data_IF_135445241352
#
_entry.id   IF_135445241352
#
_cell.length_a   1.000
_cell.length_b   1.000
_cell.length_c   1.000
_cell.angle_alpha   90.00
_cell.angle_beta   90.00
_cell.angle_gamma   90.00
#
_symmetry.space_group_name_H-M   'P 1'
#
loop_
_entity.id
_entity.type
_entity.pdbx_description
1 polymer ?
#
# COMPACT_ATOMS: atom_id res chain seq x y z
N UNK A 1 4.67 5.76 23.21
CA UNK A 1 3.61 5.28 22.31
C UNK A 1 3.51 3.73 22.51
N UNK A 2 2.65 3.29 23.01
CA UNK A 2 2.45 1.34 22.49
C UNK A 2 2.16 1.51 20.98
N UNK A 3 2.26 0.25 20.84
CA UNK A 3 1.96 -0.62 19.30
C UNK A 3 0.76 0.21 18.53
N UNK A 4 -0.52 -0.01 19.69
CA UNK A 4 -1.84 0.10 19.35
C UNK A 4 -2.11 1.80 19.28
N UNK A 5 -1.46 2.48 20.12
CA UNK A 5 -1.60 3.78 20.12
C UNK A 5 -1.12 4.31 18.35
N UNK A 6 -0.11 3.95 18.38
CA UNK A 6 0.99 4.14 16.99
C UNK A 6 0.07 3.86 15.85
N UNK A 7 -0.59 2.38 15.77
CA UNK A 7 -1.50 2.26 14.83
C UNK A 7 -2.82 2.71 14.72
N UNK A 8 -3.60 3.25 15.67
CA UNK A 8 -4.50 3.68 15.39
C UNK A 8 -3.61 5.34 14.94
N UNK A 9 -3.02 6.27 15.43
CA UNK A 9 -2.81 7.05 14.85
C UNK A 9 -2.14 7.43 13.64
N UNK A 10 -1.54 5.95 13.48
CA UNK A 10 -0.93 6.12 11.68
C UNK A 10 -2.05 5.76 10.56
N UNK A 11 -3.39 4.85 11.31
CA UNK A 11 -4.92 4.71 10.50
C UNK A 11 -5.50 6.10 10.45
N UNK A 12 -5.51 6.70 11.44
CA UNK A 12 -5.78 7.85 11.46
C UNK A 12 -5.60 9.20 10.61
N UNK A 13 -4.35 9.15 10.22
CA UNK A 13 -3.87 9.96 9.05
C UNK A 13 -4.09 9.28 7.65
N UNK A 14 -3.79 7.92 8.13
CA UNK A 14 -4.01 7.13 6.39
C UNK A 14 -5.79 7.66 6.41
N UNK A 15 -6.91 7.32 6.74
CA UNK A 15 -8.26 7.48 6.49
C UNK A 15 -8.55 9.25 6.10
N UNK A 16 -7.50 9.93 6.41
CA UNK A 16 -7.81 11.57 5.58
C UNK A 16 -7.46 11.46 4.26
N UNK A 17 -6.70 10.44 3.70
CA UNK A 17 -7.04 10.58 2.42
C UNK A 17 -7.36 9.16 1.27
N UNK A 18 -8.11 8.35 2.23
CA UNK A 18 -8.99 7.01 1.94
C UNK A 18 -9.24 7.85 0.85
N UNK A 19 -10.11 8.32 0.79
CA UNK A 19 -10.96 9.29 -0.56
C UNK A 19 -10.66 9.30 -1.94
N UNK A 20 -9.19 9.85 -1.85
CA UNK A 20 -8.31 10.19 -3.12
C UNK A 20 -7.52 8.76 -3.40
N UNK A 21 -7.45 7.75 -2.67
CA UNK A 21 -6.83 6.74 -2.57
C UNK A 21 -7.77 5.77 -3.69
N UNK A 22 -8.83 5.89 -3.07
CA UNK A 22 -9.80 4.86 -3.34
C UNK A 22 -10.31 4.93 -4.67
N UNK A 23 -9.92 6.69 -5.07
CA UNK A 23 -10.34 6.90 -6.72
C UNK A 23 -9.02 6.59 -7.39
N UNK A 24 -7.61 6.72 -6.97
CA UNK A 24 -7.01 6.30 -7.68
C UNK A 24 -6.70 4.69 -7.85
N UNK A 25 -6.85 3.28 -7.12
CA UNK A 25 -7.06 2.30 -7.21
C UNK A 25 -8.26 2.00 -8.35
N UNK A 26 -9.22 2.96 -8.25
CA UNK A 26 -10.43 2.73 -8.99
C UNK A 26 -9.84 2.83 -10.52
N UNK A 27 -9.57 3.66 -10.86
CA UNK A 27 -9.04 4.68 -11.75
C UNK A 27 -7.94 3.24 -12.56
N UNK A 28 -6.69 2.68 -11.48
CA UNK A 28 -5.91 1.72 -11.90
C UNK A 28 -6.61 0.55 -12.49
N UNK A 29 -7.55 -0.06 -11.56
CA UNK A 29 -8.36 -0.81 -11.73
C UNK A 29 -9.21 -0.92 -13.50
N UNK A 30 -9.60 0.38 -13.69
CA UNK A 30 -10.34 0.57 -14.61
C UNK A 30 -9.01 0.74 -16.00
N UNK A 31 -8.12 0.86 -15.56
CA UNK A 31 -6.75 0.96 -16.69
C UNK A 31 -6.15 -0.50 -16.86
N UNK A 32 -6.31 -1.34 -15.84
CA UNK A 32 -6.02 -2.99 -16.04
C UNK A 32 -6.63 -3.69 -17.55
N UNK A 33 -5.59 -4.42 -18.30
CA UNK A 33 -5.79 -4.45 -19.53
C UNK A 33 -6.32 -5.83 -19.17
N UNK A 34 -7.17 -6.86 -20.45
CA UNK A 34 -7.35 -8.28 -19.91
C UNK A 34 -6.61 -9.10 -19.46
N UNK A 35 -5.19 -8.58 -19.77
CA UNK A 35 -3.95 -9.14 -18.96
C UNK A 35 -3.45 -9.15 -17.78
N UNK A 36 -3.71 -8.23 -17.09
CA UNK A 36 -3.18 -7.59 -15.47
C UNK A 36 -3.70 -8.81 -14.89
N UNK A 37 -2.30 -9.64 -14.27
CA UNK A 37 -2.63 -10.26 -13.43
C UNK A 37 -3.06 -10.03 -11.91
N UNK A 38 -2.62 -8.65 -11.69
CA UNK A 38 -2.61 -8.22 -10.53
C UNK A 38 -2.35 -6.73 -9.97
N UNK A 39 -2.52 -5.98 -8.98
CA UNK A 39 -2.30 -4.95 -8.52
C UNK A 39 -1.38 -4.64 -7.38
N UNK A 40 0.34 -4.55 -7.24
CA UNK A 40 0.43 -4.74 -6.30
C UNK A 40 1.10 -3.12 -5.57
N UNK A 41 0.61 -3.46 -4.01
CA UNK A 41 1.23 -1.90 -3.65
C UNK A 41 2.40 -2.07 -2.32
N UNK A 42 3.40 -1.53 -3.02
CA UNK A 42 4.95 -1.27 -2.48
C UNK A 42 5.02 -0.40 -1.50
N UNK A 43 5.15 -0.95 -0.05
CA UNK A 43 5.61 -0.49 1.19
C UNK A 43 6.95 -0.08 1.58
N UNK A 44 7.23 1.12 1.20
CA UNK A 44 8.82 1.45 1.97
C UNK A 44 9.25 2.53 2.50
N UNK A 45 9.77 1.95 3.61
CA UNK A 45 10.28 2.93 4.62
C UNK A 45 11.29 3.19 4.56
N UNK A 46 11.80 4.61 4.67
CA UNK A 46 13.15 4.89 4.73
C UNK A 46 14.45 4.21 5.42
N UNK A 47 15.93 4.64 5.41
CA UNK A 47 16.63 3.71 5.81
C UNK A 47 16.90 4.36 7.43
N UNK A 48 16.44 5.80 7.65
CA UNK A 48 17.26 5.69 8.71
C UNK A 48 15.90 5.33 9.98
N UNK A 49 14.28 4.74 9.28
CA UNK A 49 13.37 4.82 10.16
C UNK A 49 13.08 5.43 10.97
N UNK A 50 13.02 6.44 10.64
CA UNK A 50 11.98 7.85 11.48
C UNK A 50 11.40 7.86 11.51
N UNK A 51 10.64 7.59 10.33
CA UNK A 51 9.09 7.73 10.26
C UNK A 51 8.41 8.22 8.54
N UNK A 52 9.59 8.57 7.78
CA UNK A 52 9.49 8.67 6.07
C UNK A 52 8.64 7.18 5.80
N UNK A 53 8.04 6.89 4.81
CA UNK A 53 7.84 6.11 4.31
C UNK A 53 6.80 6.19 2.94
N UNK A 54 6.76 5.75 2.04
CA UNK A 54 5.73 5.71 0.45
C UNK A 54 5.45 4.45 0.31
N UNK A 55 3.96 4.65 -0.14
CA UNK A 55 3.16 4.08 -0.35
C UNK A 55 2.79 3.99 -1.81
N UNK A 56 3.21 2.80 -2.63
CA UNK A 56 2.82 2.81 -4.37
C UNK A 56 2.17 1.69 -4.80
N UNK A 57 1.43 2.29 -6.02
CA UNK A 57 1.09 1.17 -6.82
C UNK A 57 1.30 0.97 -7.86
N UNK A 58 1.22 -0.55 -8.27
CA UNK A 58 1.96 -0.86 -9.64
C UNK A 58 1.42 -2.33 -9.97
N UNK A 59 1.47 -2.31 -11.70
CA UNK A 59 0.69 -3.43 -12.33
C UNK A 59 1.81 -4.58 -12.00
N UNK A 60 1.50 -5.72 -11.93
CA UNK A 60 2.07 -6.93 -11.57
C UNK A 60 1.65 -7.72 -12.80
N UNK A 61 2.43 -7.88 -14.22
CA UNK A 61 1.96 -8.09 -15.71
C UNK A 61 3.11 -8.00 -16.58
N UNK A 62 3.11 -8.77 -17.19
CA UNK A 62 3.96 -8.60 -18.38
C UNK A 62 4.28 -7.07 -19.06
N UNK A 63 3.31 -6.54 -19.50
CA UNK A 63 3.31 -5.28 -19.95
C UNK A 63 3.25 -4.22 -18.45
N UNK A 64 2.86 -4.61 -17.40
CA UNK A 64 3.17 -3.33 -16.36
C UNK A 64 4.30 -2.51 -16.55
N UNK A 65 5.49 -2.67 -17.09
CA UNK A 65 5.83 -1.38 -17.29
C UNK A 65 5.50 -0.07 -18.28
N UNK A 66 4.72 -0.32 -19.59
CA UNK A 66 4.03 0.39 -20.06
C UNK A 66 2.50 0.77 -19.36
N UNK A 67 2.27 0.54 -18.41
CA UNK A 67 0.92 0.73 -17.94
C UNK A 67 1.35 1.45 -16.63
N UNK A 68 2.34 1.48 -15.94
CA UNK A 68 3.04 1.72 -14.94
C UNK A 68 3.49 3.03 -15.16
N UNK A 69 4.26 3.49 -16.78
CA UNK A 69 4.31 4.29 -17.11
C UNK A 69 2.76 5.27 -17.81
N UNK A 70 1.86 4.41 -18.12
CA UNK A 70 0.30 5.67 -18.37
C UNK A 70 0.31 6.15 -17.22
N UNK A 71 -0.01 5.43 -15.69
CA UNK A 71 -0.16 5.78 -15.05
C UNK A 71 -0.02 7.13 -14.08
N UNK A 72 1.68 6.67 -14.25
CA UNK A 72 2.31 8.00 -13.68
C UNK A 72 2.70 8.44 -12.40
N UNK A 73 2.71 9.47 -12.08
CA UNK A 73 2.18 9.88 -10.37
C UNK A 73 1.11 9.57 -10.03
N UNK A 74 0.32 9.10 -10.37
CA UNK A 74 -1.48 8.51 -9.88
C UNK A 74 -0.84 7.18 -9.11
N UNK A 75 0.19 6.17 -9.29
CA UNK A 75 0.80 5.42 -8.51
C UNK A 75 1.46 5.73 -7.02
N UNK A 76 1.59 6.54 -6.83
CA UNK A 76 1.90 7.19 -5.52
C UNK A 76 0.67 7.47 -4.61
N UNK A 77 0.21 6.45 -3.80
CA UNK A 77 -1.27 6.42 -2.99
C UNK A 77 -0.89 7.55 -2.09
N UNK A 78 0.63 7.18 -1.15
CA UNK A 78 0.57 8.21 0.12
C UNK A 78 1.99 8.32 0.08
N UNK A 79 2.66 9.25 0.46
CA UNK A 79 4.02 9.39 0.61
C UNK A 79 4.25 9.91 2.08
N UNK A 80 5.13 10.36 3.02
CA UNK A 80 5.58 11.28 3.96
C UNK A 80 6.66 11.92 3.89
N UNK A 81 7.13 13.14 3.55
CA UNK A 81 8.22 13.96 3.65
C UNK A 81 8.13 14.71 4.77
N UNK A 82 9.78 15.26 4.74
CA UNK A 82 9.74 16.36 5.54
C UNK A 82 9.77 17.75 5.08
N UNK A 83 8.19 18.11 6.04
CA UNK A 83 8.23 19.40 5.29
C UNK A 83 9.33 20.61 6.65
N UNK A 84 8.21 21.84 6.53
CA UNK A 84 8.73 22.58 7.19
C UNK A 84 8.64 22.96 8.68
N UNK A 85 7.62 21.98 9.04
CA UNK A 85 7.39 22.30 10.51
C UNK A 85 7.11 20.31 11.36
N UNK A 86 7.45 19.67 10.30
CA UNK A 86 8.13 18.09 10.60
C UNK A 86 7.43 17.20 9.07
N UNK A 87 6.78 15.69 9.71
CA UNK A 87 6.43 15.40 8.76
C UNK A 87 4.99 15.39 8.19
N UNK A 88 5.23 15.36 7.12
CA UNK A 88 3.65 16.37 5.94
C UNK A 88 3.58 14.60 5.30
N UNK A 89 2.27 13.92 5.35
CA UNK A 89 1.54 14.20 6.53
C UNK A 89 1.58 14.05 7.90
N UNK A 90 1.24 14.29 9.02
CA UNK A 90 1.62 13.96 10.43
C UNK A 90 1.55 12.70 10.89
N UNK A 91 3.02 12.01 10.74
CA UNK A 91 2.21 10.80 10.99
C UNK A 91 3.19 10.53 12.61
N UNK A 92 2.56 9.50 12.97
CA UNK A 92 2.99 9.17 14.41
C UNK A 92 4.34 9.19 14.55
N UNK A 93 5.39 9.23 15.63
CA UNK A 93 6.65 9.07 15.04
C UNK A 93 7.37 7.74 16.27
N UNK A 94 8.22 7.02 15.09
CA UNK A 94 8.67 5.69 16.48
C UNK A 94 8.82 5.83 17.13
N UNK A 95 7.96 4.80 17.79
CA UNK A 95 8.51 4.16 19.49
C UNK A 95 10.57 3.62 19.63
N UNK A 96 10.73 4.50 20.51
CA UNK A 96 12.09 4.75 20.54
C UNK A 96 12.73 2.84 20.61
N UNK A 97 11.91 2.04 21.38
CA UNK A 97 12.14 0.52 21.60
C UNK A 97 12.18 -0.11 20.07
N UNK A 98 11.22 0.52 19.20
CA UNK A 98 11.14 -0.30 18.03
C UNK A 98 12.63 0.05 17.42
N UNK A 99 12.95 -0.90 16.62
CA UNK A 99 14.11 -1.66 15.46
C UNK A 99 13.17 -0.67 13.97
N UNK A 100 14.29 -0.35 13.27
CA UNK A 100 13.49 -0.14 11.65
C UNK A 100 12.57 -1.25 11.56
N UNK A 101 12.64 -2.54 11.18
CA UNK A 101 12.18 -4.17 11.38
C UNK A 101 11.26 -4.21 11.81
N UNK A 102 10.61 -3.39 12.89
CA UNK A 102 9.58 -3.15 13.72
C UNK A 102 8.51 -2.55 13.51
N UNK A 103 9.10 -0.90 12.68
CA UNK A 103 8.41 -0.19 12.38
C UNK A 103 7.86 -0.77 11.20
N UNK A 104 8.67 -1.09 10.10
CA UNK A 104 8.18 -1.73 8.81
C UNK A 104 7.16 -2.57 8.91
N UNK A 105 7.11 -3.27 9.79
CA UNK A 105 6.11 -4.50 9.88
C UNK A 105 4.50 -4.18 10.54
N UNK A 106 4.80 -3.11 11.29
CA UNK A 106 3.41 -2.15 11.81
C UNK A 106 3.23 -1.27 10.89
N UNK A 107 3.90 -0.30 9.82
CA UNK A 107 3.42 0.25 8.66
C UNK A 107 2.60 -0.68 7.73
N UNK A 108 3.55 -1.73 7.03
CA UNK A 108 3.21 -2.78 6.82
C UNK A 108 1.72 -2.99 6.51
N UNK A 109 1.60 -3.68 8.08
CA UNK A 109 0.22 -4.09 8.27
C UNK A 109 -0.60 -3.21 8.65
N UNK A 110 -0.56 -2.02 8.87
CA UNK A 110 -1.86 -0.98 9.10
C UNK A 110 -1.92 -0.74 7.76
N UNK A 111 -1.02 -0.35 6.80
CA UNK A 111 -1.38 0.00 4.93
C UNK A 111 -1.96 -0.97 4.54
N UNK A 112 -1.78 -2.13 5.19
CA UNK A 112 -2.47 -3.64 4.11
C UNK A 112 -4.13 -3.67 5.27
N UNK A 113 -4.35 -3.39 6.23
CA UNK A 113 -5.92 -2.99 6.37
C UNK A 113 -6.15 -1.93 6.21
N UNK A 114 -5.96 -0.84 5.35
CA UNK A 114 -6.15 0.07 5.38
C UNK A 114 -6.59 0.30 3.51
N UNK A 115 -5.35 -0.23 2.76
CA UNK A 115 -5.59 -0.74 1.19
C UNK A 115 -6.90 -2.07 1.31
N UNK A 116 -6.60 -2.92 2.47
CA UNK A 116 -8.05 -4.08 2.10
C UNK A 116 -9.37 -3.26 2.19
N UNK A 117 -9.63 -2.46 3.14
CA UNK A 117 -10.89 -1.46 3.11
C UNK A 117 -11.42 -0.88 2.26
N UNK A 118 -10.23 -0.75 1.49
CA UNK A 118 -10.57 0.61 0.11
C UNK A 118 -10.84 -0.16 -0.92
N UNK A 119 -10.59 -1.68 -1.23
CA UNK A 119 -10.53 -2.38 -2.04
C UNK A 119 -11.88 -2.56 -2.22
N UNK A 120 -12.79 -2.83 -3.15
CA UNK A 120 -14.26 -3.40 -3.34
C UNK A 120 -14.42 -4.13 -3.22
N UNK A 121 -15.30 -4.92 -2.70
CA UNK A 121 -15.22 -6.60 -2.41
C UNK A 121 -15.88 -7.17 -4.05
N UNK A 122 -16.17 -6.45 -5.05
CA UNK A 122 -16.27 -6.97 -6.64
C UNK A 122 -14.96 -6.48 -7.19
N UNK A 123 -13.80 -6.23 -6.68
CA UNK A 123 -12.48 -6.39 -7.39
C UNK A 123 -11.65 -8.02 -7.27
N UNK A 124 -12.36 -9.23 -7.59
CA UNK A 124 -11.86 -10.28 -7.33
C UNK A 124 -11.26 -10.89 -8.84
N UNK A 125 -11.35 -9.55 -9.79
CA UNK A 125 -10.91 -9.93 -11.07
C UNK A 125 -9.21 -9.68 -10.86
N UNK A 126 -9.01 -9.28 -10.26
CA UNK A 126 -7.38 -8.81 -10.00
C UNK A 126 -6.96 -9.42 -8.37
N UNK A 127 -5.57 -9.81 -8.49
CA UNK A 127 -4.82 -10.30 -7.25
C UNK A 127 -4.43 -8.77 -6.72
N UNK A 128 -4.56 -8.55 -5.69
CA UNK A 128 -4.03 -7.55 -5.02
C UNK A 128 -3.29 -8.04 -3.21
N UNK A 129 -2.24 -7.28 -3.58
CA UNK A 129 -0.85 -7.61 -2.30
C UNK A 129 -0.25 -6.59 -1.74
N UNK A 130 -0.24 -6.39 -0.52
CA UNK A 130 0.59 -5.26 0.25
C UNK A 130 2.09 -6.07 0.15
N UNK A 131 2.99 -5.58 -0.33
CA UNK A 131 4.42 -5.78 0.29
C UNK A 131 5.53 -4.78 0.32
N UNK A 132 6.67 -5.07 0.36
CA UNK A 132 8.13 -4.42 0.97
C UNK A 132 8.91 -4.69 -0.30
N UNK A 133 9.43 -3.34 -1.12
CA UNK A 133 10.51 -3.73 -2.47
C UNK A 133 11.26 -4.58 -1.12
N UNK A 134 12.04 -4.39 -0.53
CA UNK A 134 13.55 -5.37 0.04
C UNK A 134 12.77 -6.85 0.30
N UNK A 135 11.39 -6.96 0.57
CA UNK A 135 10.70 -8.59 0.67
C UNK A 135 11.56 -9.11 2.63
N UNK A 136 11.41 -7.83 3.06
CA UNK A 136 11.68 -7.93 4.43
C UNK A 136 10.35 -8.53 5.20
N UNK A 137 9.45 -8.25 4.78
CA UNK A 137 8.22 -8.41 4.89
C UNK A 137 7.26 -9.42 4.27
N UNK A 138 6.78 -10.36 4.67
CA UNK A 138 5.91 -11.12 3.65
C UNK A 138 5.16 -10.72 2.94
N UNK A 139 4.44 -10.73 1.95
CA UNK A 139 3.71 -10.17 1.17
C UNK A 139 2.22 -10.60 1.79
N UNK A 140 0.79 -9.23 1.65
CA UNK A 140 0.01 -9.34 2.45
C UNK A 140 -1.00 -9.48 1.36
N UNK A 141 -2.09 -10.41 1.22
CA UNK A 141 -2.71 -10.03 0.44
C UNK A 141 -4.37 -9.18 0.84
N UNK A 142 -4.68 -8.29 -0.05
CA UNK A 142 -5.73 -7.56 0.39
C UNK A 142 -6.68 -7.55 -0.77
N UNK A 143 -8.06 -7.37 -0.28
CA UNK A 143 -9.23 -7.51 -1.14
C UNK A 143 -9.74 -8.59 -1.17
N UNK A 144 -11.31 -9.19 -2.31
CA UNK A 144 -11.60 -10.37 -2.18
C UNK A 144 -10.96 -11.56 -2.40
N UNK A 145 -11.27 -12.86 -2.17
CA UNK A 145 -10.56 -14.22 -2.56
C UNK A 145 -10.45 -13.75 -4.24
N UNK A 146 -9.18 -14.05 -4.54
CA UNK A 146 -9.35 -13.86 -6.47
C UNK A 146 -9.26 -15.24 -6.24
N UNK A 147 -10.49 -15.18 -7.23
CA UNK A 147 -11.35 -17.09 -7.58
C UNK A 147 -10.16 -17.50 -7.89
N UNK A 148 -9.62 -18.48 -7.46
CA UNK A 148 -8.80 -19.88 -7.89
C UNK A 148 -9.81 -20.44 -8.71
N UNK A 149 -9.92 -19.77 -10.17
CA UNK A 149 -10.90 -20.62 -11.11
C UNK A 149 -9.96 -21.80 -11.98
N UNK A 150 -9.24 -22.53 -11.48
CA UNK A 150 -8.53 -23.72 -11.82
C UNK A 150 -10.08 -24.60 -11.77
N UNK A 151 -10.43 -24.89 -13.47
CA UNK A 151 -10.92 -26.05 -13.33
C UNK A 151 -10.42 -26.98 -13.30
N UNK A 152 -10.52 -27.98 -12.75
CA UNK A 152 -9.52 -29.72 -13.74
C UNK A 152 -10.49 -30.19 -14.47
N UNK A 153 -10.73 -30.19 -15.62
CA UNK A 153 -11.21 -31.51 -16.75
C UNK A 153 -10.76 -32.53 -16.13
#
# INVERSE_FOLDING_TARGET
MEATEYRDSLRSVLDTTSSVVESRLAAMRAAATAHAEGIVIDVSVDQDGEGTFGVWARFDDPDAFSLNQQIGDERELFSVIWGEEGWEPPVPTRPREWSRTELEKVIVGVVAEWIGALVPPTASELHWEVTTPDGATDPIPVGPDFGSGHSPQ
#
